data_IF_231127164835
#
_entry.id   IF_231127164835
#
_cell.length_a   1.000
_cell.length_b   1.000
_cell.length_c   1.000
_cell.angle_alpha   90.00
_cell.angle_beta   90.00
_cell.angle_gamma   90.00
#
_symmetry.space_group_name_H-M   'P 1'
#
loop_
_entity.id
_entity.type
_entity.pdbx_description
1 polymer ?
#
# COMPACT_ATOMS: atom_id res chain seq x y z
N UNK A 1 7.86 -42.93 -46.52
CA UNK A 1 8.74 -43.44 -47.34
C UNK A 1 9.89 -43.25 -45.80
N UNK A 2 11.05 -44.31 -45.51
CA UNK A 2 10.88 -45.22 -45.54
C UNK A 2 12.30 -45.79 -45.18
N UNK A 3 13.04 -46.73 -44.79
CA UNK A 3 14.15 -47.03 -44.17
C UNK A 3 13.94 -46.96 -42.71
N UNK A 4 13.73 -48.11 -41.68
CA UNK A 4 13.66 -49.48 -41.40
C UNK A 4 15.51 -50.04 -41.25
N UNK A 5 15.98 -50.52 -39.95
CA UNK A 5 16.32 -51.75 -40.47
C UNK A 5 16.49 -51.68 -38.48
N UNK A 6 15.88 -53.05 -37.68
CA UNK A 6 16.30 -54.09 -37.54
C UNK A 6 17.05 -54.45 -36.33
N UNK A 7 17.25 -55.49 -35.40
CA UNK A 7 16.71 -56.72 -35.01
C UNK A 7 17.29 -56.89 -33.80
N UNK A 8 17.03 -57.24 -32.48
CA UNK A 8 16.47 -58.29 -32.39
C UNK A 8 16.73 -58.40 -29.83
N UNK A 9 15.80 -58.59 -29.38
CA UNK A 9 14.86 -59.67 -28.78
C UNK A 9 15.77 -60.59 -27.97
N UNK A 10 15.67 -61.19 -26.91
CA UNK A 10 15.10 -62.25 -26.40
C UNK A 10 15.63 -62.02 -24.91
N UNK A 11 14.90 -62.90 -23.99
CA UNK A 11 13.59 -63.10 -23.55
C UNK A 11 13.75 -63.40 -22.07
N UNK A 12 12.92 -63.28 -20.79
CA UNK A 12 11.73 -64.00 -20.80
C UNK A 12 11.98 -64.81 -19.21
N UNK A 13 10.79 -64.93 -18.57
CA UNK A 13 11.16 -65.37 -17.09
C UNK A 13 10.20 -64.86 -16.32
N UNK A 14 9.09 -65.41 -16.21
CA UNK A 14 7.83 -65.76 -14.78
C UNK A 14 7.71 -66.43 -14.14
N UNK A 15 6.66 -66.32 -13.00
CA UNK A 15 5.93 -67.29 -12.03
C UNK A 15 6.71 -66.57 -10.61
N UNK A 16 5.45 -65.71 -9.96
CA UNK A 16 4.29 -66.52 -8.83
C UNK A 16 4.47 -67.68 -7.97
N UNK A 17 4.28 -66.49 -6.81
CA UNK A 17 2.97 -67.47 -5.81
C UNK A 17 2.91 -66.47 -3.90
N UNK A 18 1.51 -66.91 -4.11
CA UNK A 18 0.91 -66.27 -3.05
C UNK A 18 1.31 -66.68 -1.83
N UNK A 19 0.89 -65.74 -0.43
CA UNK A 19 -0.12 -66.59 0.88
C UNK A 19 0.41 -65.39 1.59
N UNK A 20 -1.09 -64.70 2.15
CA UNK A 20 -1.72 -64.55 2.83
C UNK A 20 -1.54 -65.06 4.27
N UNK A 21 -2.34 -63.32 5.32
CA UNK A 21 -2.54 -64.18 6.83
C UNK A 21 -2.87 -62.89 7.67
N UNK A 22 -4.09 -62.30 7.95
CA UNK A 22 -5.05 -61.78 9.26
C UNK A 22 -4.58 -62.54 10.22
N UNK A 23 -4.63 -62.29 11.55
CA UNK A 23 -5.62 -63.08 12.85
C UNK A 23 -5.48 -61.74 13.81
N UNK A 24 -6.32 -61.33 14.40
CA UNK A 24 -6.76 -60.57 15.88
C UNK A 24 -6.70 -61.61 16.80
N UNK A 25 -6.04 -60.90 17.98
CA UNK A 25 -6.36 -61.71 19.11
C UNK A 25 -6.21 -60.57 20.17
N UNK A 26 -7.68 -60.59 20.80
CA UNK A 26 -8.32 -59.44 21.91
C UNK A 26 -8.11 -60.79 23.63
N UNK A 27 -7.17 -59.90 24.31
CA UNK A 27 -7.05 -60.62 25.72
C UNK A 27 -7.54 -59.78 26.60
N UNK A 28 -8.68 -59.95 27.31
CA UNK A 28 -9.23 -58.93 28.48
C UNK A 28 -8.60 -60.44 29.92
N UNK A 29 -9.00 -59.77 30.96
CA UNK A 29 -8.40 -60.20 32.39
C UNK A 29 -7.75 -59.70 33.21
N UNK A 30 -7.87 -58.75 34.23
CA UNK A 30 -7.47 -58.76 35.73
C UNK A 30 -8.07 -58.65 36.22
N UNK A 31 -8.26 -58.70 37.69
CA UNK A 31 -9.41 -58.66 38.44
C UNK A 31 -9.13 -57.56 39.43
N UNK A 32 -9.80 -57.00 40.41
CA UNK A 32 -9.59 -55.95 41.76
C UNK A 32 -9.52 -56.92 42.74
N UNK A 33 -8.45 -56.29 43.64
CA UNK A 33 -8.49 -56.63 45.30
C UNK A 33 -7.95 -55.36 45.59
N UNK A 34 -8.74 -54.66 46.61
CA UNK A 34 -8.96 -53.84 47.57
C UNK A 34 -7.88 -54.39 48.75
N UNK A 35 -7.68 -52.90 49.15
CA UNK A 35 -7.47 -52.10 50.48
C UNK A 35 -5.94 -51.90 51.28
N UNK A 36 -6.54 -50.49 52.05
CA UNK A 36 -5.56 -50.09 53.11
C UNK A 36 -4.34 -48.89 52.46
N UNK A 37 -5.01 -47.76 52.35
CA UNK A 37 -4.46 -46.57 53.12
C UNK A 37 -3.14 -45.97 53.96
N UNK A 38 -2.36 -45.53 53.11
CA UNK A 38 -2.04 -44.59 54.42
C UNK A 38 -1.18 -43.07 53.44
N UNK A 39 -1.40 -42.10 53.86
CA UNK A 39 -1.02 -40.66 53.90
C UNK A 39 0.31 -40.52 53.67
N UNK A 40 0.56 -39.80 51.87
CA UNK A 40 1.55 -38.68 51.51
C UNK A 40 1.06 -38.12 50.37
N UNK A 41 0.69 -36.95 51.03
CA UNK A 41 1.07 -35.64 49.46
C UNK A 41 2.46 -35.16 49.19
N UNK A 42 3.13 -35.52 47.97
CA UNK A 42 3.92 -34.55 47.89
C UNK A 42 4.27 -34.58 45.95
N UNK A 43 4.24 -33.97 44.98
CA UNK A 43 4.99 -34.09 44.21
C UNK A 43 3.92 -34.17 42.83
N UNK A 44 3.35 -33.80 41.70
CA UNK A 44 3.51 -34.12 40.50
C UNK A 44 3.82 -32.38 39.89
N UNK A 45 4.69 -32.00 39.47
CA UNK A 45 5.28 -30.89 38.65
C UNK A 45 4.36 -30.38 37.91
N UNK A 46 3.52 -28.88 38.43
CA UNK A 46 2.57 -27.93 37.01
C UNK A 46 4.20 -27.85 35.86
N UNK A 47 4.60 -28.73 34.76
CA UNK A 47 4.82 -27.78 33.74
C UNK A 47 3.42 -27.05 33.20
N UNK A 48 3.49 -25.51 33.64
CA UNK A 48 3.02 -24.39 33.59
C UNK A 48 3.33 -24.44 31.76
N UNK A 49 2.10 -23.84 31.24
CA UNK A 49 2.49 -23.34 29.42
C UNK A 49 2.51 -22.04 29.58
N UNK A 50 4.12 -20.99 29.11
CA UNK A 50 4.37 -19.98 29.06
C UNK A 50 2.93 -19.08 29.32
N UNK A 51 3.13 -17.97 29.98
CA UNK A 51 2.14 -17.46 30.37
C UNK A 51 2.00 -16.27 29.23
N UNK A 52 1.23 -15.90 28.70
CA UNK A 52 1.41 -15.25 27.34
C UNK A 52 1.07 -14.00 28.02
N UNK A 53 2.20 -13.33 27.63
CA UNK A 53 2.40 -11.73 28.18
C UNK A 53 1.61 -11.31 26.74
N UNK A 54 0.38 -10.38 27.24
CA UNK A 54 0.42 -9.78 25.89
C UNK A 54 1.01 -8.95 25.29
N UNK A 55 1.05 -8.87 24.01
CA UNK A 55 2.19 -8.21 23.17
C UNK A 55 1.48 -7.29 23.01
N UNK A 56 1.75 -5.72 23.31
CA UNK A 56 0.92 -4.87 22.65
C UNK A 56 0.99 -4.37 20.98
N UNK A 57 -0.48 -4.77 20.83
CA UNK A 57 0.05 -4.83 19.08
C UNK A 57 -1.43 -3.80 18.72
N UNK A 58 -1.01 -3.47 17.77
CA UNK A 58 -2.11 -1.76 17.17
C UNK A 58 -3.13 -2.98 16.61
N UNK A 59 -3.97 -3.35 16.81
CA UNK A 59 -4.68 -4.24 15.45
C UNK A 59 -6.05 -3.42 15.44
N UNK A 60 -6.36 -2.80 14.75
CA UNK A 60 -7.88 -2.33 14.53
C UNK A 60 -8.60 -2.99 13.41
N UNK A 61 -9.76 -3.95 13.77
CA UNK A 61 -10.56 -4.88 12.73
C UNK A 61 -11.78 -4.05 12.74
N UNK A 62 -12.10 -3.80 11.44
CA UNK A 62 -13.22 -3.14 10.78
C UNK A 62 -14.12 -4.27 10.35
N UNK A 63 -14.99 -4.81 11.08
CA UNK A 63 -16.57 -5.80 10.87
C UNK A 63 -17.59 -5.17 9.76
N UNK A 64 -17.42 -6.10 8.86
CA UNK A 64 -19.11 -5.72 8.05
C UNK A 64 -20.28 -5.91 9.07
N UNK A 65 -20.97 -4.87 9.34
CA UNK A 65 -22.43 -4.88 10.41
C UNK A 65 -23.41 -5.58 9.46
N UNK A 66 -23.88 -6.90 9.87
CA UNK A 66 -24.79 -7.52 9.21
C UNK A 66 -26.30 -6.23 8.30
N UNK A 67 -26.32 -6.07 7.40
CA UNK A 67 -27.59 -5.10 7.02
C UNK A 67 -28.96 -5.82 7.73
N UNK A 68 -29.40 -5.13 8.83
CA UNK A 68 -30.67 -5.44 9.57
C UNK A 68 -31.34 -4.76 8.36
N UNK A 69 -32.31 -5.57 7.78
CA UNK A 69 -33.61 -5.46 6.48
C UNK A 69 -34.79 -4.44 7.15
N UNK A 70 -34.32 -2.96 7.26
CA UNK A 70 -35.30 -2.52 8.22
C UNK A 70 -35.88 -1.49 6.47
N UNK A 71 -36.97 -1.48 6.76
CA UNK A 71 -37.66 -1.04 5.69
C UNK A 71 -37.58 0.73 5.89
N UNK A 72 -36.78 1.66 4.91
CA UNK A 72 -36.35 2.80 5.15
C UNK A 72 -37.32 3.34 4.70
N UNK A 73 -38.27 4.63 4.87
CA UNK A 73 -39.56 4.94 4.58
C UNK A 73 -38.03 6.29 3.59
N UNK A 74 -38.34 7.14 2.48
CA UNK A 74 -37.68 7.96 1.70
C UNK A 74 -38.46 9.48 2.17
N UNK A 75 -37.66 10.07 3.27
CA UNK A 75 -37.63 10.88 3.25
C UNK A 75 -36.88 12.17 2.46
N UNK A 76 -37.42 12.84 1.60
CA UNK A 76 -36.35 13.66 0.50
C UNK A 76 -36.54 15.23 1.26
N UNK A 77 -35.64 15.41 2.21
CA UNK A 77 -35.02 16.06 2.39
C UNK A 77 -33.92 16.87 1.21
N UNK A 78 -34.44 17.72 0.84
CA UNK A 78 -33.51 18.89 -0.02
C UNK A 78 -32.32 19.45 0.72
N UNK A 79 -31.17 19.25 0.95
CA UNK A 79 -30.27 19.27 1.63
C UNK A 79 -29.37 20.92 1.20
N UNK A 80 -30.25 21.84 1.38
CA UNK A 80 -29.49 22.94 1.36
C UNK A 80 -27.95 23.53 2.07
N UNK A 81 -27.07 23.38 0.80
CA UNK A 81 -25.65 23.75 1.42
C UNK A 81 -25.69 25.07 2.25
N UNK A 82 -25.95 25.38 3.22
CA UNK A 82 -25.50 26.73 3.98
C UNK A 82 -24.49 26.64 3.82
N UNK A 83 -23.66 27.30 3.62
CA UNK A 83 -22.01 27.60 4.14
C UNK A 83 -21.71 28.17 5.35
N UNK A 84 -20.76 27.69 6.67
CA UNK A 84 -21.06 28.63 7.46
C UNK A 84 -20.42 29.63 7.67
N UNK A 85 -21.21 30.21 8.13
CA UNK A 85 -20.66 31.87 8.60
C UNK A 85 -19.32 31.79 8.59
N UNK A 86 -18.66 32.65 7.96
CA UNK A 86 -17.16 33.19 8.34
C UNK A 86 -17.21 33.81 9.70
N UNK A 87 -17.11 33.01 10.78
CA UNK A 87 -16.71 34.24 12.44
C UNK A 87 -17.42 33.34 13.20
N UNK A 88 -15.70 32.82 13.65
CA UNK A 88 -15.28 32.03 15.28
C UNK A 88 -15.39 30.60 14.97
N UNK A 89 -14.42 30.01 15.44
CA UNK A 89 -14.04 28.44 15.63
C UNK A 89 -14.78 28.06 16.49
N UNK A 90 -15.40 27.20 16.58
CA UNK A 90 -16.52 26.60 17.57
C UNK A 90 -15.65 26.22 19.12
N UNK A 91 -14.43 25.87 18.54
CA UNK A 91 -13.09 25.85 19.77
C UNK A 91 -12.26 26.88 20.08
N UNK A 92 -11.67 27.05 21.54
CA UNK A 92 -10.65 27.82 21.79
C UNK A 92 -9.32 27.55 21.05
N UNK A 93 -8.76 28.60 20.45
CA UNK A 93 -7.35 28.61 19.68
C UNK A 93 -6.35 27.87 21.41
N UNK A 94 -5.55 27.03 20.39
CA UNK A 94 -4.80 26.52 21.25
C UNK A 94 -5.48 24.94 22.34
N UNK A 95 -6.43 25.22 21.84
CA UNK A 95 -7.35 23.82 22.33
C UNK A 95 -7.35 22.29 21.13
N UNK A 96 -7.59 22.92 20.26
CA UNK A 96 -7.73 22.13 18.83
C UNK A 96 -6.33 21.79 18.14
N UNK A 97 -6.18 20.13 18.17
CA UNK A 97 -4.57 19.88 17.11
C UNK A 97 -5.11 19.91 16.10
N UNK A 98 -4.32 20.39 15.16
CA UNK A 98 -4.24 20.31 13.78
C UNK A 98 -3.91 18.58 12.94
N UNK A 99 -3.29 18.12 13.93
CA UNK A 99 -2.32 17.35 13.20
C UNK A 99 -2.59 16.01 14.28
N UNK A 100 -2.73 14.56 13.85
CA UNK A 100 -2.59 13.33 14.53
C UNK A 100 -1.00 12.86 14.13
N UNK A 101 -0.81 11.29 14.91
CA UNK A 101 -0.08 10.49 14.32
C UNK A 101 -0.43 8.96 14.60
N UNK A 102 0.35 8.47 13.85
CA UNK A 102 0.61 6.83 14.86
C UNK A 102 1.76 6.52 16.02
N UNK A 103 1.87 7.07 16.69
CA UNK A 103 3.27 7.10 17.58
C UNK A 103 2.26 6.16 19.16
N UNK A 104 2.78 5.05 19.85
CA UNK A 104 1.80 4.19 20.35
C UNK A 104 2.40 5.72 21.60
N UNK A 105 0.94 5.19 22.82
CA UNK A 105 0.91 5.78 24.16
C UNK A 105 1.55 4.30 24.78
N UNK A 106 3.32 4.42 25.78
CA UNK A 106 3.93 3.60 26.45
C UNK A 106 2.82 3.44 27.44
N UNK A 107 1.81 3.93 27.81
CA UNK A 107 1.25 3.71 29.40
C UNK A 107 -0.47 3.89 29.53
N UNK A 108 -1.29 3.35 29.30
CA UNK A 108 -2.80 3.74 29.67
C UNK A 108 -2.83 4.59 31.04
N UNK A 109 -1.96 4.30 31.83
CA UNK A 109 -1.77 4.94 33.15
C UNK A 109 -0.69 5.59 33.80
N UNK A 110 0.41 5.79 32.54
CA UNK A 110 1.27 6.59 32.87
C UNK A 110 1.07 8.77 33.03
N UNK A 111 1.82 9.13 33.50
CA UNK A 111 1.93 10.83 33.41
C UNK A 111 1.53 10.80 31.96
N UNK A 112 0.06 11.27 31.71
CA UNK A 112 -0.09 12.35 30.11
C UNK A 112 0.45 12.99 29.69
N UNK A 113 1.47 13.90 30.64
CA UNK A 113 2.01 14.79 30.24
C UNK A 113 3.72 14.23 29.73
N UNK A 114 3.87 13.15 30.11
CA UNK A 114 5.40 12.51 29.40
C UNK A 114 6.06 13.00 28.22
N UNK A 115 4.97 13.01 26.87
CA UNK A 115 5.46 13.95 25.74
C UNK A 115 5.61 15.14 25.63
N UNK A 116 4.91 15.80 26.15
CA UNK A 116 4.95 17.52 26.08
C UNK A 116 6.56 17.66 26.86
N UNK A 117 6.83 17.07 28.08
CA UNK A 117 8.38 16.64 28.68
C UNK A 117 9.07 16.38 27.91
N UNK A 118 9.40 15.27 27.06
CA UNK A 118 9.98 15.02 26.02
C UNK A 118 9.89 15.69 24.71
N UNK A 119 9.07 16.68 24.45
CA UNK A 119 9.14 17.48 23.45
C UNK A 119 9.97 18.72 23.59
N UNK A 120 9.39 19.18 24.81
CA UNK A 120 10.36 20.55 25.44
C UNK A 120 12.00 20.00 25.90
N UNK A 121 12.00 18.81 26.67
CA UNK A 121 13.42 18.52 26.41
C UNK A 121 14.17 18.69 24.95
N UNK A 122 13.35 17.81 23.87
CA UNK A 122 13.98 17.72 22.43
C UNK A 122 13.91 19.39 21.72
N UNK A 123 13.01 20.27 22.36
CA UNK A 123 13.26 21.71 21.86
C UNK A 123 14.28 22.72 22.45
N UNK A 124 15.06 22.15 23.67
CA UNK A 124 16.29 22.67 23.98
C UNK A 124 17.13 23.34 23.19
N UNK A 125 17.76 24.90 23.19
CA UNK A 125 18.41 25.41 22.65
C UNK A 125 19.55 24.55 21.60
N UNK A 126 20.11 23.69 22.52
CA UNK A 126 21.13 23.17 21.61
C UNK A 126 20.90 21.69 20.94
N UNK A 127 19.65 21.23 21.16
CA UNK A 127 19.47 19.99 20.17
C UNK A 127 18.69 20.39 18.77
N UNK A 128 19.06 19.74 18.15
CA UNK A 128 18.08 19.84 16.27
C UNK A 128 17.17 19.55 16.50
N UNK A 129 16.28 20.26 15.95
CA UNK A 129 15.19 19.63 15.76
C UNK A 129 14.74 18.50 15.57
N UNK A 130 13.75 17.44 16.19
CA UNK A 130 13.33 16.19 16.06
C UNK A 130 13.36 15.97 13.97
N UNK A 131 13.64 14.86 13.74
CA UNK A 131 13.94 14.66 12.49
C UNK A 131 11.94 13.78 12.33
N UNK A 132 11.70 14.17 11.58
CA UNK A 132 10.46 13.75 10.88
C UNK A 132 10.49 12.35 10.62
N UNK A 133 9.45 11.41 10.48
CA UNK A 133 9.70 10.01 9.82
C UNK A 133 8.75 10.12 8.90
N UNK A 134 8.99 9.12 7.33
CA UNK A 134 8.28 8.77 6.57
C UNK A 134 7.22 7.59 7.40
N UNK A 135 6.44 7.61 6.51
CA UNK A 135 5.48 6.59 6.78
C UNK A 135 5.47 5.53 5.77
N UNK A 136 5.94 4.39 5.80
CA UNK A 136 4.98 2.77 4.80
C UNK A 136 3.93 2.51 4.92
N UNK A 137 2.84 2.15 3.92
CA UNK A 137 1.48 1.84 3.74
C UNK A 137 1.52 0.72 2.69
N UNK A 138 1.12 -1.15 3.36
CA UNK A 138 1.06 -1.60 2.64
C UNK A 138 0.16 -2.43 2.69
N UNK A 139 -1.00 -3.16 1.37
CA UNK A 139 -2.01 -4.23 1.92
C UNK A 139 -1.11 -5.07 1.75
N UNK A 140 -1.47 -6.35 2.69
CA UNK A 140 -0.77 -7.67 3.31
C UNK A 140 -2.23 -8.74 3.15
N UNK A 141 -1.61 -9.72 2.89
CA UNK A 141 -1.47 -11.12 3.03
C UNK A 141 -1.16 -12.15 3.34
N UNK A 142 -1.56 -12.74 4.17
CA UNK A 142 -0.36 -13.99 4.91
C UNK A 142 0.18 -14.44 3.88
N UNK A 143 -0.65 -15.54 2.89
CA UNK A 143 0.13 -15.88 1.67
C UNK A 143 1.61 -14.84 1.48
N UNK A 144 1.68 -13.90 1.59
CA UNK A 144 2.59 -13.11 0.22
C UNK A 144 3.75 -12.60 2.06
N UNK A 145 3.32 -13.28 2.86
CA UNK A 145 4.28 -13.01 4.47
C UNK A 145 5.56 -12.52 4.03
N UNK A 146 6.27 -13.55 3.81
CA UNK A 146 8.04 -13.69 3.65
C UNK A 146 8.21 -12.88 2.10
N UNK A 147 7.37 -12.34 1.54
CA UNK A 147 7.91 -11.49 0.53
C UNK A 147 7.72 -9.91 0.80
N UNK A 148 6.93 -9.61 1.93
CA UNK A 148 6.44 -7.93 3.31
C UNK A 148 7.79 -8.23 4.10
N UNK A 149 7.93 -9.43 4.54
CA UNK A 149 9.04 -9.44 5.59
C UNK A 149 10.28 -8.92 4.80
N UNK A 150 10.70 -8.98 3.79
CA UNK A 150 12.11 -8.36 2.61
C UNK A 150 11.49 -7.38 2.58
N UNK A 151 10.38 -6.51 2.47
CA UNK A 151 9.94 -5.48 2.08
C UNK A 151 10.06 -4.34 3.45
N UNK A 152 9.30 -5.12 4.61
CA UNK A 152 9.16 -3.95 5.82
C UNK A 152 10.82 -4.01 6.22
N UNK A 153 11.48 -5.05 6.07
CA UNK A 153 13.18 -5.10 6.45
C UNK A 153 14.24 -3.92 6.05
N UNK A 154 13.55 -3.47 5.26
CA UNK A 154 14.33 -2.28 4.21
C UNK A 154 14.01 -1.19 4.65
N UNK A 155 13.20 -1.16 5.94
CA UNK A 155 12.78 -0.09 6.43
C UNK A 155 12.89 0.19 7.81
N UNK A 156 14.22 1.10 8.32
CA UNK A 156 14.59 1.24 9.35
C UNK A 156 13.49 2.09 10.68
N UNK A 157 13.51 1.55 11.61
CA UNK A 157 12.55 1.98 12.63
C UNK A 157 12.56 3.23 12.94
N UNK A 158 13.68 4.07 13.13
CA UNK A 158 14.16 5.16 13.47
C UNK A 158 13.82 6.30 12.19
N UNK A 159 13.72 5.90 11.00
CA UNK A 159 13.42 6.88 9.93
C UNK A 159 11.53 6.32 9.61
N UNK A 160 11.53 5.39 9.45
CA UNK A 160 10.35 4.73 9.25
C UNK A 160 8.96 4.19 10.10
N UNK A 161 7.79 4.50 9.90
CA UNK A 161 7.02 4.36 10.73
C UNK A 161 5.70 3.39 9.41
N UNK A 162 5.51 2.08 10.24
CA UNK A 162 4.84 0.97 8.75
C UNK A 162 3.11 0.93 9.96
N UNK A 163 2.39 0.91 8.53
CA UNK A 163 1.27 0.77 8.48
C UNK A 163 0.53 -0.38 7.45
N UNK A 164 0.26 -2.07 8.15
CA UNK A 164 0.00 -3.00 7.37
C UNK A 164 -1.75 -3.17 7.29
N UNK A 165 -2.33 -3.06 5.92
CA UNK A 165 -3.71 -3.23 5.44
C UNK A 165 -3.94 -4.39 5.08
N UNK A 166 -4.19 -5.41 6.78
CA UNK A 166 -4.54 -6.98 6.30
C UNK A 166 -6.47 -7.17 5.55
N UNK A 167 -5.89 -7.23 4.43
CA UNK A 167 -7.43 -7.49 3.78
C UNK A 167 -7.61 -9.24 3.36
N UNK A 168 -6.88 -9.86 4.36
CA UNK A 168 -7.20 -10.89 4.42
C UNK A 168 -7.92 -11.54 5.80
N UNK A 169 -7.58 -10.49 6.97
CA UNK A 169 -7.75 -10.71 8.61
C UNK A 169 -6.94 -11.13 9.05
N UNK A 170 -6.05 -11.51 8.22
CA UNK A 170 -4.93 -12.66 9.09
C UNK A 170 -4.04 -11.48 10.06
N UNK A 171 -4.20 -11.20 11.06
CA UNK A 171 -3.30 -10.43 11.51
C UNK A 171 -2.03 -10.55 12.68
N UNK A 172 -3.03 -12.27 13.71
CA UNK A 172 -2.42 -12.67 14.76
C UNK A 172 -1.07 -13.33 13.85
N UNK A 173 -0.93 -13.83 12.89
CA UNK A 173 0.60 -14.52 12.29
C UNK A 173 1.49 -13.80 11.81
N UNK A 174 1.67 -12.37 11.81
CA UNK A 174 2.36 -11.30 11.46
C UNK A 174 3.25 -11.05 12.83
N UNK A 175 3.03 -11.99 14.09
CA UNK A 175 3.43 -11.89 15.42
C UNK A 175 4.62 -12.63 15.21
N UNK A 176 5.18 -13.27 14.27
CA UNK A 176 6.07 -14.24 14.19
C UNK A 176 7.52 -13.19 13.32
N UNK A 177 7.33 -11.66 13.66
CA UNK A 177 8.28 -11.05 12.93
C UNK A 177 8.42 -9.74 13.86
N UNK A 178 9.63 -9.53 14.62
CA UNK A 178 9.95 -8.84 15.78
C UNK A 178 9.55 -7.11 15.44
N UNK A 179 10.23 -6.91 13.90
CA UNK A 179 9.14 -5.50 13.45
C UNK A 179 7.65 -5.17 13.86
N UNK A 180 7.05 -6.55 13.34
CA UNK A 180 5.63 -6.59 13.63
C UNK A 180 4.64 -5.55 14.95
N UNK A 181 5.54 -5.79 16.30
CA UNK A 181 5.17 -4.89 17.18
C UNK A 181 5.19 -3.61 16.85
N UNK A 182 6.14 -3.04 15.91
CA UNK A 182 6.38 -1.40 15.97
C UNK A 182 5.50 -0.97 14.94
N UNK A 183 4.70 -2.08 14.00
CA UNK A 183 4.02 -1.84 13.10
C UNK A 183 2.46 -1.02 13.47
N UNK A 184 1.41 -0.48 12.56
CA UNK A 184 0.10 -0.07 13.13
C UNK A 184 -0.79 -1.81 12.22
N UNK A 185 -1.20 -2.50 12.59
CA UNK A 185 -2.27 -3.92 11.71
C UNK A 185 -3.64 -2.85 11.42
N UNK A 186 -4.14 -2.84 10.31
CA UNK A 186 -5.30 -2.45 9.75
C UNK A 186 -6.39 -3.29 9.36
N UNK A 187 -7.31 -4.16 9.91
CA UNK A 187 -7.63 -5.16 9.00
C UNK A 187 -8.89 -5.22 8.76
N UNK A 188 -9.28 -5.39 7.23
CA UNK A 188 -10.80 -5.37 6.90
C UNK A 188 -10.68 -6.24 5.82
N UNK A 189 -11.61 -7.53 5.78
CA UNK A 189 -11.48 -8.56 5.18
C UNK A 189 -12.27 -8.23 3.48
N UNK A 190 -11.24 -8.30 2.53
CA UNK A 190 -11.46 -8.41 1.16
C UNK A 190 -11.59 -6.92 0.94
N UNK A 191 -11.21 -6.12 1.46
CA UNK A 191 -10.98 -4.06 1.07
C UNK A 191 -9.84 -4.01 0.41
N UNK A 192 -9.59 -3.64 -0.85
CA UNK A 192 -8.63 -3.07 -1.40
C UNK A 192 -7.75 -1.91 -0.64
N UNK A 193 -6.52 -1.72 -1.85
CA UNK A 193 -5.13 -0.71 -1.08
C UNK A 193 -5.88 0.30 -0.95
N UNK A 194 -7.04 0.98 -1.64
CA UNK A 194 -7.14 2.43 -1.96
C UNK A 194 -8.46 2.65 -0.71
N UNK A 195 -9.08 1.91 -0.57
CA UNK A 195 -10.32 1.63 0.70
C UNK A 195 -9.56 1.81 1.77
N UNK A 196 -8.44 1.16 2.17
CA UNK A 196 -7.98 1.56 3.45
C UNK A 196 -6.81 3.16 3.15
N UNK A 197 -6.41 2.98 2.58
CA UNK A 197 -5.79 4.67 2.56
C UNK A 197 -6.84 5.59 2.71
N UNK A 198 -8.04 5.96 2.17
CA UNK A 198 -9.16 6.70 1.91
C UNK A 198 -9.20 6.37 3.46
N UNK A 199 -9.33 5.81 4.30
CA UNK A 199 -9.93 5.82 5.20
C UNK A 199 -8.77 5.89 6.81
N UNK A 200 -7.60 5.37 6.77
CA UNK A 200 -6.20 5.76 7.63
C UNK A 200 -5.93 6.04 7.55
N UNK A 201 -5.43 6.80 5.95
CA UNK A 201 -3.71 7.55 5.79
C UNK A 201 -4.56 9.02 5.54
N UNK A 202 -5.78 9.57 6.35
CA UNK A 202 -6.26 10.85 6.58
C UNK A 202 -5.23 11.77 6.34
N UNK A 203 -5.34 12.96 5.69
CA UNK A 203 -3.87 14.16 5.86
C UNK A 203 -3.85 14.81 7.22
N UNK A 204 -4.04 14.91 7.92
CA UNK A 204 -4.02 15.19 9.19
C UNK A 204 -2.77 14.20 10.01
N UNK A 205 -3.31 12.64 9.48
CA UNK A 205 -2.82 12.37 10.03
C UNK A 205 -1.33 11.74 9.44
N UNK A 206 -1.57 11.74 8.09
CA UNK A 206 -0.16 11.77 7.70
C UNK A 206 0.77 13.27 7.48
N UNK A 207 -0.04 14.11 8.25
CA UNK A 207 1.10 15.16 8.09
C UNK A 207 2.35 15.20 9.59
N UNK A 208 2.06 14.53 10.19
CA UNK A 208 3.08 14.02 10.97
C UNK A 208 4.35 13.33 10.21
N UNK A 209 4.81 13.05 9.13
CA UNK A 209 5.07 12.38 8.23
C UNK A 209 5.63 13.47 7.02
N UNK A 210 7.21 12.70 6.57
CA UNK A 210 7.88 13.98 5.93
C UNK A 210 6.93 12.96 3.99
N UNK A 211 7.00 11.30 4.34
CA UNK A 211 6.81 11.15 3.27
C UNK A 211 5.94 9.82 3.46
N UNK A 212 4.83 9.82 2.28
CA UNK A 212 3.70 8.44 2.54
C UNK A 212 3.96 7.52 1.82
N UNK A 213 4.50 6.26 1.44
CA UNK A 213 5.00 5.28 0.74
C UNK A 213 3.62 4.17 0.71
N UNK A 214 2.70 4.31 -0.22
CA UNK A 214 1.66 3.32 -0.42
C UNK A 214 1.84 2.15 -1.59
N UNK A 215 2.48 1.30 -1.06
CA UNK A 215 2.88 0.42 -2.06
C UNK A 215 1.98 -0.99 -2.09
N UNK A 216 2.21 -1.74 -2.94
CA UNK A 216 1.71 -3.33 -2.94
C UNK A 216 2.46 -3.98 -2.60
N UNK A 217 1.90 -5.42 -2.27
CA UNK A 217 2.38 -6.00 -1.45
C UNK A 217 3.48 -7.07 -2.14
N UNK A 218 3.71 -7.35 -3.45
CA UNK A 218 4.36 -8.37 -4.19
C UNK A 218 5.22 -7.76 -4.79
N UNK A 219 5.82 -6.32 -4.16
CA UNK A 219 7.71 -5.81 -4.98
C UNK A 219 8.35 -6.46 -4.22
N UNK A 220 9.81 -6.80 -4.61
CA UNK A 220 10.43 -7.38 -4.53
C UNK A 220 11.47 -6.00 -4.01
N UNK A 221 12.35 -5.44 -3.17
CA UNK A 221 13.36 -4.63 -2.53
C UNK A 221 14.91 -4.99 -3.00
N UNK A 222 15.65 -5.93 -3.45
CA UNK A 222 16.43 -6.84 -2.77
C UNK A 222 17.62 -5.50 -3.46
N UNK A 223 17.59 -4.34 -4.62
CA UNK A 223 18.12 -3.55 -4.78
C UNK A 223 17.52 -2.52 -4.45
N UNK A 224 16.95 -1.78 -3.41
CA UNK A 224 16.40 -0.74 -2.41
C UNK A 224 16.41 -0.15 -1.64
N UNK A 225 17.16 0.68 -1.77
CA UNK A 225 17.16 1.36 -0.22
C UNK A 225 16.69 2.59 0.25
N UNK A 226 15.43 2.55 1.12
CA UNK A 226 14.46 4.16 1.52
C UNK A 226 15.30 4.86 1.77
N UNK A 227 16.47 5.13 2.51
CA UNK A 227 16.98 5.87 3.03
C UNK A 227 17.65 7.02 1.81
N UNK A 228 18.43 5.64 0.74
CA UNK A 228 19.31 6.28 -0.55
C UNK A 228 18.11 7.04 -1.48
N UNK A 229 16.94 6.58 -1.45
CA UNK A 229 15.56 6.95 -1.99
C UNK A 229 15.49 7.99 -1.81
N UNK A 230 15.07 9.02 -0.82
CA UNK A 230 14.29 9.85 -0.05
C UNK A 230 15.39 11.02 -0.06
N UNK A 231 16.88 10.76 -0.13
CA UNK A 231 17.79 11.39 -0.36
C UNK A 231 18.11 11.81 -1.58
N UNK A 232 17.31 11.16 -2.46
CA UNK A 232 17.38 11.27 -4.17
C UNK A 232 16.33 12.35 -4.31
N UNK A 233 14.72 12.06 -3.55
CA UNK A 233 13.53 12.90 -3.69
C UNK A 233 13.55 14.08 -3.24
N UNK A 234 14.75 14.32 -1.73
CA UNK A 234 14.55 15.64 -1.58
C UNK A 234 15.44 16.01 -2.27
N UNK A 235 16.54 15.75 -2.77
CA UNK A 235 17.35 16.43 -3.43
C UNK A 235 17.02 16.88 -5.17
N UNK A 236 16.16 16.04 -5.25
CA UNK A 236 15.37 16.32 -6.75
C UNK A 236 14.63 17.04 -6.41
N UNK A 237 13.68 17.41 -5.89
CA UNK A 237 13.10 18.27 -5.00
C UNK A 237 11.20 17.98 -5.92
N UNK A 238 11.20 16.12 -5.61
CA UNK A 238 10.23 15.63 -5.84
C UNK A 238 9.00 15.15 -4.93
N UNK A 239 7.69 15.84 -5.83
CA UNK A 239 6.29 16.13 -4.40
C UNK A 239 5.94 15.06 -4.80
N UNK A 240 5.67 14.06 -5.99
CA UNK A 240 5.10 12.84 -5.99
C UNK A 240 6.07 11.94 -7.00
N UNK A 241 6.43 10.61 -6.13
CA UNK A 241 7.64 9.50 -6.74
C UNK A 241 7.06 8.33 -6.93
N UNK A 242 7.71 7.64 -7.13
CA UNK A 242 8.35 5.94 -7.44
C UNK A 242 9.99 5.74 -7.47
N UNK A 243 10.36 4.51 -7.11
CA UNK A 243 11.55 3.41 -7.54
C UNK A 243 11.05 3.29 -9.12
N UNK A 244 12.21 3.32 -9.51
CA UNK A 244 12.50 2.47 -11.32
C UNK A 244 12.01 1.09 -10.98
N UNK A 245 11.10 0.68 -11.60
CA UNK A 245 11.05 -1.14 -12.03
C UNK A 245 12.26 -1.40 -12.92
N UNK A 246 12.93 -2.63 -12.16
CA UNK A 246 13.47 -3.52 -12.64
C UNK A 246 12.92 -4.23 -14.37
N UNK A 247 13.71 -4.28 -15.25
CA UNK A 247 12.94 -4.59 -16.58
C UNK A 247 12.26 -6.31 -16.47
N UNK A 248 12.60 -7.28 -15.54
CA UNK A 248 11.96 -7.86 -15.37
C UNK A 248 10.57 -7.82 -14.87
N UNK A 249 10.21 -6.50 -14.23
CA UNK A 249 8.94 -6.73 -13.71
C UNK A 249 7.67 -6.88 -14.78
N UNK A 250 6.73 -6.98 -14.34
CA UNK A 250 5.47 -6.91 -15.08
C UNK A 250 5.54 -4.85 -15.56
N UNK A 251 5.82 -4.42 -16.24
CA UNK A 251 5.66 -3.39 -17.02
C UNK A 251 4.87 -2.47 -17.71
N UNK A 252 4.15 -1.89 -17.07
CA UNK A 252 2.97 -1.28 -18.51
C UNK A 252 2.84 0.06 -18.91
N UNK A 253 3.89 0.80 -18.03
CA UNK A 253 3.91 2.08 -18.78
C UNK A 253 5.78 2.46 -19.06
N UNK A 254 6.37 2.77 -20.15
CA UNK A 254 7.76 2.60 -20.21
C UNK A 254 8.50 3.78 -19.56
N UNK A 255 8.05 4.85 -19.34
CA UNK A 255 8.57 5.61 -18.20
C UNK A 255 8.76 5.31 -16.82
N UNK A 256 8.61 4.34 -16.49
CA UNK A 256 8.44 3.35 -15.16
C UNK A 256 9.59 2.56 -14.95
N UNK A 257 10.43 2.41 -16.08
CA UNK A 257 11.40 1.32 -16.24
C UNK A 257 12.82 1.67 -16.00
N UNK A 258 13.20 1.06 -15.50
CA UNK A 258 14.85 1.54 -14.87
C UNK A 258 15.60 1.55 -16.68
N UNK A 259 16.44 2.53 -16.32
CA UNK A 259 17.10 3.74 -17.29
C UNK A 259 18.49 2.12 -17.90
N UNK A 260 18.57 2.12 -19.11
CA UNK A 260 19.94 1.07 -19.51
C UNK A 260 21.16 1.31 -18.68
N UNK A 261 21.42 2.83 -19.33
CA UNK A 261 22.22 3.63 -18.87
C UNK A 261 21.82 4.14 -17.39
N UNK A 262 23.03 4.42 -16.89
CA UNK A 262 22.29 5.81 -15.58
C UNK A 262 21.84 7.20 -15.92
N UNK A 263 21.11 7.59 -15.22
CA UNK A 263 21.24 9.21 -15.64
C UNK A 263 22.12 9.78 -14.78
N UNK A 264 22.30 10.89 -15.42
CA UNK A 264 23.08 11.86 -14.22
C UNK A 264 22.70 12.33 -13.28
N UNK A 265 21.80 12.41 -13.08
CA UNK A 265 20.53 12.45 -11.87
C UNK A 265 19.65 11.91 -11.00
N UNK A 266 20.10 10.59 -11.51
CA UNK A 266 19.87 9.15 -10.58
C UNK A 266 18.09 9.28 -10.88
N UNK A 267 17.43 10.16 -11.92
CA UNK A 267 15.84 10.18 -11.86
C UNK A 267 15.66 10.17 -13.72
N UNK A 268 14.07 10.10 -13.63
CA UNK A 268 13.75 10.25 -14.81
C UNK A 268 12.06 10.89 -15.34
N UNK A 269 12.14 11.84 -15.56
CA UNK A 269 10.73 12.31 -15.42
C UNK A 269 10.36 12.61 -16.87
N UNK A 270 10.35 11.82 -17.93
CA UNK A 270 9.96 11.53 -19.24
C UNK A 270 10.54 10.59 -20.32
N UNK A 271 9.81 10.18 -21.07
CA UNK A 271 10.09 8.84 -21.75
C UNK A 271 9.82 9.47 -23.60
N UNK A 272 10.91 8.87 -24.39
CA UNK A 272 10.45 9.25 -25.76
C UNK A 272 10.41 7.96 -26.55
N UNK A 273 9.21 7.06 -26.40
CA UNK A 273 8.30 6.45 -27.29
C UNK A 273 7.43 6.49 -28.58
N UNK A 274 7.40 5.30 -29.20
CA UNK A 274 6.52 5.72 -30.12
C UNK A 274 5.27 6.03 -29.81
N UNK A 275 4.77 5.89 -28.40
CA UNK A 275 3.46 6.25 -28.23
C UNK A 275 3.76 7.87 -27.54
N UNK A 276 4.57 8.28 -27.10
CA UNK A 276 4.93 9.87 -26.54
C UNK A 276 5.32 10.47 -27.62
N UNK A 277 5.94 10.33 -28.80
CA UNK A 277 6.65 11.32 -29.70
C UNK A 277 7.93 11.79 -29.03
N UNK A 278 7.74 13.14 -29.21
CA UNK A 278 8.89 14.39 -29.64
C UNK A 278 8.35 15.28 -27.95
N UNK A 279 7.11 14.48 -27.35
CA UNK A 279 6.89 14.99 -25.69
C UNK A 279 5.49 15.84 -25.55
N UNK A 280 4.29 15.32 -25.92
CA UNK A 280 3.38 16.19 -25.87
C UNK A 280 2.68 16.47 -24.01
N UNK A 281 3.73 16.76 -23.25
CA UNK A 281 3.77 17.32 -21.81
C UNK A 281 2.58 16.37 -20.85
N UNK A 282 1.93 15.40 -21.45
CA UNK A 282 0.52 14.80 -20.81
C UNK A 282 1.25 13.29 -20.07
N UNK A 283 1.17 12.81 -19.29
CA UNK A 283 0.80 11.64 -18.37
C UNK A 283 0.49 10.85 -19.31
N UNK A 284 1.02 9.63 -19.87
CA UNK A 284 2.07 8.55 -19.11
C UNK A 284 3.24 9.59 -19.32
N UNK A 285 3.66 10.23 -20.31
CA UNK A 285 4.64 10.56 -21.30
C UNK A 285 5.64 11.56 -20.55
N UNK A 286 5.54 12.34 -19.45
CA UNK A 286 6.02 13.50 -18.67
C UNK A 286 5.05 13.29 -17.12
N UNK A 287 6.61 13.12 -16.26
CA UNK A 287 5.90 13.87 -14.82
C UNK A 287 4.41 12.31 -14.29
N UNK A 288 4.49 11.58 -14.31
CA UNK A 288 3.97 10.58 -14.33
C UNK A 288 4.07 9.03 -13.16
N UNK A 289 3.69 8.87 -12.53
CA UNK A 289 4.16 7.59 -11.45
C UNK A 289 2.95 6.86 -11.93
N UNK A 290 3.00 5.45 -11.73
CA UNK A 290 1.97 4.24 -11.60
C UNK A 290 1.30 4.09 -9.83
N UNK A 291 0.67 4.15 -9.68
CA UNK A 291 -0.49 3.82 -8.20
C UNK A 291 -0.06 2.49 -7.69
N UNK A 292 1.00 1.77 -8.23
CA UNK A 292 1.35 0.59 -7.50
C UNK A 292 2.49 0.53 -6.19
N UNK A 293 3.46 1.57 -6.66
CA UNK A 293 4.43 1.99 -5.33
C UNK A 293 4.67 3.21 -5.81
N UNK A 294 3.61 4.10 -5.30
CA UNK A 294 3.46 5.72 -5.12
C UNK A 294 4.22 5.89 -4.11
N UNK A 295 5.26 7.23 -3.73
CA UNK A 295 5.77 7.85 -2.64
C UNK A 295 5.24 9.00 -3.05
N UNK A 296 4.38 9.83 -1.77
CA UNK A 296 4.02 11.30 -1.80
C UNK A 296 4.63 12.15 -0.89
N UNK A 297 5.03 13.56 -0.90
CA UNK A 297 5.36 14.35 0.18
C UNK A 297 3.97 14.66 0.54
N UNK A 298 4.09 15.20 2.02
CA UNK A 298 2.88 15.39 2.39
C UNK A 298 2.09 16.24 2.04
N UNK A 299 2.57 17.39 1.56
CA UNK A 299 1.44 18.51 0.74
C UNK A 299 1.16 17.66 -0.21
N UNK A 300 1.76 16.95 -1.19
CA UNK A 300 0.75 16.09 -2.27
C UNK A 300 -0.38 15.25 -2.01
N UNK A 301 0.07 14.26 -0.93
CA UNK A 301 -0.46 13.63 -0.01
C UNK A 301 -2.07 14.10 -0.10
N UNK A 302 -2.13 14.99 0.91
CA UNK A 302 -2.95 16.06 1.23
C UNK A 302 -4.36 16.17 0.33
N UNK A 303 -3.50 16.72 -1.18
CA UNK A 303 -4.40 16.65 -2.34
C UNK A 303 -4.82 15.11 -2.96
N UNK A 304 -3.83 14.75 -3.04
CA UNK A 304 -4.31 13.08 -3.31
C UNK A 304 -4.90 12.24 -2.72
N UNK A 305 -5.30 12.56 -1.34
CA UNK A 305 -6.24 11.80 -0.41
C UNK A 305 -7.63 12.22 -0.70
N UNK A 306 -7.72 13.41 -1.22
CA UNK A 306 -9.21 14.45 -1.72
C UNK A 306 -9.66 13.83 -3.14
N UNK A 307 -8.67 13.43 -3.31
CA UNK A 307 -9.08 12.67 -5.19
C UNK A 307 -9.73 11.30 -5.00
N UNK A 308 -8.50 10.27 -4.17
CA UNK A 308 -9.45 9.07 -3.68
C UNK A 308 -10.75 9.04 -3.27
N UNK A 309 -11.94 8.13 -4.27
CA UNK A 309 -12.84 8.08 -3.81
C UNK A 309 -13.70 7.16 -2.68
N UNK A 310 -14.62 7.47 -2.30
CA UNK A 310 -15.30 5.96 -1.11
C UNK A 310 -15.39 5.13 -1.60
N UNK A 311 -16.38 5.10 -2.93
CA UNK A 311 -16.55 4.04 -3.88
C UNK A 311 -16.23 3.33 -4.61
N UNK A 312 -14.90 4.07 -5.30
CA UNK A 312 -14.14 3.51 -6.58
C UNK A 312 -12.67 2.77 -5.37
N UNK A 313 -12.73 1.65 -5.37
CA UNK A 313 -11.71 1.45 -4.30
C UNK A 313 -10.08 0.81 -5.05
N UNK A 314 -10.45 0.46 -6.38
CA UNK A 314 -9.17 0.26 -6.90
C UNK A 314 -8.11 1.06 -7.26
N UNK A 315 -8.53 2.58 -7.50
CA UNK A 315 -7.72 3.36 -7.73
C UNK A 315 -7.27 3.82 -9.28
N UNK A 316 -7.84 2.59 -9.84
CA UNK A 316 -7.37 2.98 -11.70
C UNK A 316 -7.49 4.00 -12.20
N UNK A 317 -6.51 5.07 -12.53
CA UNK A 317 -7.03 6.14 -13.14
C UNK A 317 -6.31 7.50 -12.16
N UNK A 318 -6.41 7.10 -11.11
CA UNK A 318 -5.41 8.18 -10.08
C UNK A 318 -3.94 8.70 -10.60
N UNK A 319 -2.97 7.51 -10.82
CA UNK A 319 -1.88 7.65 -12.30
C UNK A 319 -2.03 8.89 -12.81
N UNK A 320 -2.94 8.95 -13.68
CA UNK A 320 -2.97 9.85 -14.61
C UNK A 320 -3.82 11.20 -13.78
N UNK A 321 -3.76 11.37 -13.07
CA UNK A 321 -4.43 12.48 -12.38
C UNK A 321 -3.41 12.98 -10.94
N UNK A 322 -2.55 12.21 -10.01
CA UNK A 322 -1.43 12.11 -8.90
C UNK A 322 -1.15 13.76 -9.07
N UNK A 323 -0.32 13.54 -10.60
CA UNK A 323 0.36 15.09 -10.73
C UNK A 323 0.16 15.85 -10.69
N UNK A 324 -1.47 16.51 -11.07
CA UNK A 324 -1.96 17.23 -10.31
C UNK A 324 -1.91 17.92 -9.10
N UNK A 325 -1.14 16.77 -8.10
CA UNK A 325 -1.15 17.29 -6.62
C UNK A 325 0.06 17.39 -6.23
N UNK A 326 0.90 17.32 -6.90
CA UNK A 326 2.50 17.99 -6.98
C UNK A 326 2.41 19.44 -7.17
N UNK A 327 2.94 20.44 -5.88
CA UNK A 327 3.28 20.95 -5.85
C UNK A 327 3.96 21.74 -7.08
N UNK A 328 3.80 22.66 -7.87
CA UNK A 328 4.72 22.93 -9.21
C UNK A 328 4.32 22.47 -10.57
N UNK A 329 5.09 22.44 -11.18
CA UNK A 329 5.36 21.97 -12.40
C UNK A 329 5.92 20.39 -12.63
N UNK A 330 4.44 19.52 -12.61
CA UNK A 330 4.29 18.17 -12.43
C UNK A 330 5.69 17.77 -13.51
N UNK A 331 5.88 18.15 -14.59
CA UNK A 331 7.32 17.94 -15.37
C UNK A 331 8.96 18.17 -14.80
N UNK A 332 9.03 18.17 -13.56
CA UNK A 332 9.58 19.24 -12.86
C UNK A 332 9.51 18.11 -11.21
N UNK A 333 8.64 18.31 -10.70
CA UNK A 333 8.17 17.74 -9.06
C UNK A 333 7.65 16.48 -9.20
N UNK A 334 7.56 15.44 -10.13
CA UNK A 334 7.43 14.50 -10.16
C UNK A 334 8.08 13.73 -11.43
N UNK A 335 8.47 12.46 -10.79
CA UNK A 335 9.73 11.55 -11.23
C UNK A 335 9.61 10.41 -10.84
N UNK A 336 10.48 9.40 -11.37
CA UNK A 336 10.92 8.04 -11.07
C UNK A 336 12.74 7.90 -10.97
N UNK A 337 12.60 7.83 -9.67
CA UNK A 337 13.87 7.71 -9.09
C UNK A 337 14.76 6.21 -9.89
N UNK A 338 15.73 6.43 -10.82
CA UNK A 338 16.28 5.47 -11.19
C UNK A 338 17.45 4.84 -10.93
N UNK A 339 17.93 5.26 -9.48
CA UNK A 339 19.40 5.20 -8.53
C UNK A 339 18.99 3.96 -7.91
N UNK A 340 17.32 3.99 -7.35
CA UNK A 340 17.06 3.20 -6.27
C UNK A 340 15.78 1.79 -7.24
N UNK A 341 15.66 0.97 -7.55
CA UNK A 341 14.86 -0.02 -8.33
C UNK A 341 14.38 -1.04 -7.48
N UNK A 342 12.80 -1.29 -8.00
CA UNK A 342 12.44 -2.36 -7.68
C UNK A 342 11.75 -3.50 -8.49
N UNK A 343 11.30 -4.49 -7.79
CA UNK A 343 10.63 -5.62 -8.83
C UNK A 343 9.48 -5.91 -9.03
N UNK A 344 8.55 -5.75 -9.42
CA UNK A 344 7.17 -6.08 -9.26
C UNK A 344 6.84 -7.29 -10.33
N UNK A 345 5.95 -8.02 -9.31
CA UNK A 345 5.81 -10.10 -9.47
C UNK A 345 4.39 -9.76 -10.36
N UNK A 346 3.58 -8.55 -10.56
CA UNK A 346 2.09 -8.71 -10.61
C UNK A 346 1.39 -10.31 -10.25
N UNK A 347 1.74 -10.46 -8.78
CA UNK A 347 0.96 -11.42 -8.45
C UNK A 347 -0.46 -11.28 -7.79
N UNK A 348 -1.73 -11.31 -8.58
CA UNK A 348 -3.37 -11.07 -8.15
C UNK A 348 -3.12 -11.24 -6.38
N UNK A 349 -3.86 -10.27 -5.77
CA UNK A 349 -4.10 -10.30 -4.29
C UNK A 349 -5.30 -10.36 -4.08
N UNK A 350 -6.17 -10.05 -4.96
CA UNK A 350 -7.90 -10.57 -4.36
C UNK A 350 -8.32 -11.83 -5.13
N UNK A 351 -7.87 -12.71 -4.67
CA UNK A 351 -8.18 -13.68 -4.87
C UNK A 351 -8.27 -14.73 -3.59
N UNK A 352 -8.80 -15.10 -2.31
CA UNK A 352 -8.43 -16.18 -1.67
C UNK A 352 -9.25 -17.19 -2.33
N UNK A 353 -8.12 -18.45 -3.30
CA UNK A 353 -8.19 -19.27 -3.59
C UNK A 353 -7.36 -19.27 -4.83
N UNK A 354 -6.85 -20.18 -4.85
CA UNK A 354 -5.63 -20.56 -6.35
C UNK A 354 -5.73 -20.01 -7.81
N UNK A 355 -5.00 -19.72 -8.35
CA UNK A 355 -5.28 -19.53 -9.53
C UNK A 355 -6.61 -19.20 -10.50
N UNK A 356 -7.50 -19.20 -9.96
CA UNK A 356 -9.36 -18.71 -10.67
C UNK A 356 -8.70 -17.62 -11.78
N UNK A 357 -8.07 -17.62 -12.75
CA UNK A 357 -8.20 -16.55 -13.75
C UNK A 357 -9.41 -15.93 -14.11
N UNK A 358 -10.79 -16.32 -13.51
CA UNK A 358 -12.13 -15.60 -13.76
C UNK A 358 -12.37 -14.55 -12.36
N UNK A 359 -11.76 -15.18 -11.31
CA UNK A 359 -11.69 -14.24 -10.16
C UNK A 359 -10.36 -12.46 -10.83
N UNK A 360 -9.54 -12.65 -11.36
CA UNK A 360 -8.46 -11.91 -11.88
C UNK A 360 -9.57 -11.11 -12.84
N UNK A 361 -9.88 -11.76 -13.85
CA UNK A 361 -10.83 -10.95 -14.70
C UNK A 361 -12.08 -10.43 -14.10
N UNK A 362 -12.83 -10.40 -13.09
CA UNK A 362 -13.98 -9.82 -12.57
C UNK A 362 -13.10 -8.73 -12.11
N UNK A 363 -11.92 -8.62 -11.11
CA UNK A 363 -11.24 -7.15 -10.78
C UNK A 363 -10.93 -6.63 -11.62
N UNK A 364 -10.23 -7.15 -12.27
CA UNK A 364 -9.70 -6.50 -14.05
C UNK A 364 -10.91 -5.36 -14.24
N UNK A 365 -12.18 -6.43 -14.63
CA UNK A 365 -13.57 -5.71 -15.41
C UNK A 365 -14.18 -4.34 -14.26
N UNK A 366 -13.55 -4.73 -12.99
CA UNK A 366 -14.55 -3.68 -11.92
C UNK A 366 -13.26 -2.57 -11.86
N UNK A 367 -12.06 -2.51 -11.73
CA UNK A 367 -11.43 -1.64 -12.01
C UNK A 367 -11.37 -1.10 -13.47
N UNK A 368 -11.61 -1.36 -14.25
CA UNK A 368 -11.93 -0.95 -15.19
C UNK A 368 -13.14 0.25 -15.68
N UNK A 369 -13.97 -0.54 -14.58
CA UNK A 369 -15.39 0.52 -14.51
C UNK A 369 -15.24 1.81 -13.76
N UNK A 370 -14.60 1.35 -12.61
CA UNK A 370 -14.56 2.31 -11.40
C UNK A 370 -13.56 3.27 -12.53
N UNK A 371 -12.48 3.44 -13.05
CA UNK A 371 -11.51 3.93 -13.86
C UNK A 371 -12.24 4.85 -14.69
N UNK A 372 -13.56 4.46 -15.27
CA UNK A 372 -14.45 5.29 -16.17
C UNK A 372 -15.12 5.96 -15.43
N UNK A 373 -15.93 5.54 -14.21
CA UNK A 373 -16.63 6.27 -13.55
C UNK A 373 -15.92 7.60 -12.99
N UNK A 374 -14.36 7.14 -12.40
CA UNK A 374 -13.60 8.44 -11.90
C UNK A 374 -13.29 9.63 -13.64
N UNK A 375 -12.98 9.09 -14.30
CA UNK A 375 -12.82 9.86 -15.33
C UNK A 375 -13.69 11.29 -15.68
N UNK A 376 -15.14 10.24 -15.87
CA UNK A 376 -15.97 10.88 -16.25
C UNK A 376 -16.56 12.10 -14.69
N UNK A 377 -16.26 11.56 -13.58
CA UNK A 377 -16.27 12.47 -12.44
C UNK A 377 -15.02 13.97 -12.69
N UNK A 378 -14.31 13.15 -13.12
CA UNK A 378 -12.97 14.26 -13.31
C UNK A 378 -13.63 15.53 -14.48
N UNK A 379 -13.98 15.04 -15.48
CA UNK A 379 -14.21 16.07 -16.73
C UNK A 379 -15.73 16.52 -16.16
N UNK A 380 -16.73 16.16 -15.47
CA UNK A 380 -17.99 16.67 -14.71
C UNK A 380 -17.62 17.78 -13.82
N UNK A 381 -16.72 17.33 -12.96
CA UNK A 381 -16.18 18.34 -11.82
C UNK A 381 -15.17 19.74 -12.44
N UNK A 382 -14.61 19.32 -13.46
CA UNK A 382 -13.68 20.44 -14.51
C UNK A 382 -14.76 21.19 -14.91
N UNK A 383 -15.06 20.54 -15.61
CA UNK A 383 -16.64 21.52 -16.76
C UNK A 383 -17.83 21.98 -15.87
N UNK A 384 -17.84 21.97 -14.46
CA UNK A 384 -18.50 22.33 -13.76
C UNK A 384 -17.93 23.77 -12.76
N UNK A 385 -16.94 23.27 -11.87
CA UNK A 385 -16.07 24.42 -11.58
C UNK A 385 -15.55 25.59 -12.45
N UNK A 386 -15.94 26.78 -12.39
CA UNK A 386 -16.15 27.42 -13.60
C UNK A 386 -14.79 28.62 -13.14
N UNK A 387 -14.53 28.43 -12.14
CA UNK A 387 -13.28 29.13 -10.69
C UNK A 387 -11.98 28.55 -11.08
N UNK A 388 -12.10 26.94 -11.52
CA UNK A 388 -10.91 26.37 -11.94
C UNK A 388 -10.47 26.39 -13.57
N UNK A 389 -8.94 26.35 -13.31
CA UNK A 389 -8.63 26.38 -14.38
C UNK A 389 -7.24 25.10 -14.56
N UNK A 390 -7.39 24.40 -15.57
CA UNK A 390 -6.09 23.64 -15.66
C UNK A 390 -4.84 23.80 -15.91
N UNK A 391 -3.96 23.90 -15.17
CA UNK A 391 -2.85 24.03 -14.67
C UNK A 391 -1.85 23.45 -16.27
N UNK A 392 -2.54 22.37 -16.45
CA UNK A 392 -1.56 21.49 -18.07
C UNK A 392 -2.61 21.90 -19.16
N UNK A 393 -3.82 22.58 -19.41
CA UNK A 393 -4.21 22.95 -20.61
C UNK A 393 -3.02 23.56 -21.88
N UNK A 394 -3.30 23.14 -22.72
CA UNK A 394 -2.45 23.82 -24.24
C UNK A 394 -2.77 25.23 -24.22
N UNK A 395 -1.37 26.24 -24.48
CA UNK A 395 -1.79 27.63 -24.33
C UNK A 395 -2.58 27.69 -25.81
N UNK A 396 -3.51 28.29 -26.07
CA UNK A 396 -4.63 28.06 -27.38
C UNK A 396 -3.34 28.86 -28.05
N UNK A 397 -3.09 28.74 -29.10
CA UNK A 397 -2.53 28.69 -30.65
C UNK A 397 -2.27 30.45 -30.57
N UNK A 398 -0.78 30.75 -30.29
CA UNK A 398 -1.08 32.34 -30.70
C UNK A 398 -0.88 33.11 -32.06
N UNK A 399 -2.05 33.38 -32.41
CA UNK A 399 -2.66 33.98 -33.72
C UNK A 399 -0.86 34.62 -34.49
N UNK A 400 -0.80 34.24 -35.52
CA UNK A 400 0.69 34.99 -36.03
C UNK A 400 -0.15 36.50 -35.86
N UNK A 401 0.68 37.31 -35.69
CA UNK A 401 0.85 38.63 -35.58
C UNK A 401 1.00 38.97 -37.29
N UNK A 402 -0.29 39.55 -37.83
CA UNK A 402 0.31 40.66 -39.46
C UNK A 402 1.04 40.98 -39.26
N UNK A 403 2.32 40.64 -40.54
CA UNK A 403 3.63 41.36 -40.54
C UNK A 403 2.86 42.77 -40.89
N UNK A 404 2.93 44.08 -40.30
CA UNK A 404 2.70 44.97 -41.28
C UNK A 404 3.77 45.13 -42.35
N UNK A 405 2.99 45.68 -43.52
CA UNK A 405 3.89 45.72 -44.94
C UNK A 405 4.72 47.10 -44.05
N UNK A 406 5.90 46.89 -45.28
CA UNK A 406 6.44 48.52 -45.29
C UNK A 406 5.99 49.28 -45.95
N UNK A 407 5.44 50.41 -45.38
CA UNK A 407 4.81 51.61 -46.53
C UNK A 407 6.13 51.91 -47.69
N UNK A 408 6.30 51.49 -48.68
CA UNK A 408 7.13 52.26 -49.86
C UNK A 408 6.65 53.46 -49.71
N UNK A 409 7.97 54.38 -49.45
CA UNK A 409 8.40 55.80 -49.34
C UNK A 409 9.32 55.96 -50.14
#
# INVERSE_FOLDING_TARGET
MGSAFSSTRKDGGSSSLLKVGRAAKVVCVALLLFAAGAVATLHHADSSPPAWIPRNRKILRAEAAAAAAGRTRRSRHAMQRRRPASGREPLPRGLAHETSNLEMEPSLAGDPEWRMKQQEAAAAPAAPPPKRKSLLAVPVGIKNKDVVNRLVSKFPADDFAVMLFHYDGAVEQWGDFDWSERAVHVAAKGQSKWWFAKRFLQPDVVAAYDYVFIWDEDIEVDAFDPVRYLDVVRREGLEVSQPALDRRSEIHHAITTRALLPTEDGVHRRVRDARCGDGDGAPPCVGWVEVMVPVFSRAAWRCAWGMVQNDLIHGWGLDYKVGYCAPGDRAVTVGVVDSEYVLHRGVPVLGGGGGNSAGRAAVRRRSSKEMRIFNRRWEQAAAEDKSWKDPYAPEPAREPSSAREPSSG
#
